data_IF_040444242824
#
_entry.id   IF_040444242824
#
_cell.length_a   1.000
_cell.length_b   1.000
_cell.length_c   1.000
_cell.angle_alpha   90.00
_cell.angle_beta   90.00
_cell.angle_gamma   90.00
#
_symmetry.space_group_name_H-M   'P 1'
#
loop_
_entity.id
_entity.type
_entity.pdbx_description
1 polymer ?
#
# COMPACT_ATOMS: atom_id res chain seq x y z
N UNK A 1 31.76 -22.24 10.15
CA UNK A 1 30.38 -20.97 10.21
C UNK A 1 31.07 -19.83 10.72
N UNK A 2 30.54 -18.84 9.02
CA UNK A 2 30.90 -17.20 9.23
C UNK A 2 29.69 -16.95 9.83
N UNK A 3 29.30 -16.28 10.86
CA UNK A 3 28.37 -15.51 11.33
C UNK A 3 28.56 -14.23 10.34
N UNK A 4 27.53 -14.60 9.34
CA UNK A 4 27.23 -13.14 8.58
C UNK A 4 26.90 -12.11 9.04
N UNK A 5 27.40 -10.84 9.40
CA UNK A 5 26.62 -9.91 10.54
C UNK A 5 25.17 -9.39 10.19
N UNK A 6 24.51 -8.85 10.90
CA UNK A 6 23.07 -8.70 10.99
C UNK A 6 22.77 -7.85 9.89
N UNK A 7 21.99 -7.40 8.75
CA UNK A 7 22.07 -6.51 7.99
C UNK A 7 21.25 -5.72 8.33
N UNK A 8 22.32 -4.51 8.58
CA UNK A 8 21.92 -3.45 9.60
C UNK A 8 20.64 -2.64 8.55
N UNK A 9 19.34 -2.71 7.66
CA UNK A 9 18.88 -2.50 7.45
C UNK A 9 18.81 -1.02 7.52
N UNK A 10 19.59 0.00 6.92
CA UNK A 10 19.49 1.70 7.05
C UNK A 10 18.92 1.83 6.47
N UNK A 11 17.02 1.55 6.20
CA UNK A 11 15.87 2.32 5.69
C UNK A 11 15.52 1.17 5.42
N UNK A 12 14.06 1.17 5.65
CA UNK A 12 12.97 0.24 5.80
C UNK A 12 11.41 1.04 5.18
N UNK A 13 11.14 0.59 3.36
CA UNK A 13 9.79 0.86 3.27
C UNK A 13 9.00 -0.22 3.15
N UNK A 14 7.95 -0.50 3.84
CA UNK A 14 6.80 -1.32 3.64
C UNK A 14 5.53 -0.92 2.65
N UNK A 15 5.10 -0.79 2.03
CA UNK A 15 4.36 -0.68 0.75
C UNK A 15 3.25 -1.54 0.48
N UNK A 16 2.22 -1.53 0.82
CA UNK A 16 0.46 -1.99 -0.14
C UNK A 16 1.11 -1.58 -1.77
N UNK A 17 0.70 -1.92 -2.62
CA UNK A 17 0.11 -1.68 -3.65
C UNK A 17 0.03 -0.46 -3.60
N UNK A 18 -0.75 0.18 -2.80
CA UNK A 18 -1.67 1.32 -2.81
C UNK A 18 -0.80 1.95 -1.57
N UNK A 19 -0.40 2.85 -1.76
CA UNK A 19 0.40 4.00 -0.23
C UNK A 19 -0.47 4.62 0.39
N UNK A 20 -1.26 4.09 0.79
CA UNK A 20 -2.44 4.59 1.73
C UNK A 20 -2.36 3.98 3.28
N UNK A 21 -1.40 3.10 3.18
CA UNK A 21 -0.86 2.64 4.71
C UNK A 21 1.03 2.34 4.10
N UNK A 22 1.88 2.92 4.82
CA UNK A 22 2.93 2.40 4.39
C UNK A 22 3.97 2.84 5.76
N UNK A 23 5.63 1.93 6.28
CA UNK A 23 6.07 2.18 7.40
C UNK A 23 6.78 2.65 6.57
N UNK A 24 8.15 3.79 7.20
CA UNK A 24 9.39 4.17 7.19
C UNK A 24 10.20 4.53 8.18
N UNK A 25 11.22 3.32 8.16
CA UNK A 25 11.98 3.21 9.35
C UNK A 25 13.09 4.77 9.04
N UNK A 26 13.43 5.52 10.17
CA UNK A 26 14.52 7.29 9.96
C UNK A 26 15.57 6.27 9.96
N UNK A 27 16.24 6.95 8.42
CA UNK A 27 17.70 6.71 8.38
C UNK A 27 18.20 7.64 7.72
N UNK A 28 19.69 8.21 7.03
CA UNK A 28 19.81 8.76 6.07
C UNK A 28 19.02 8.38 4.55
N UNK A 29 19.13 6.95 4.61
CA UNK A 29 18.16 6.69 2.49
C UNK A 29 16.91 7.17 2.80
N UNK A 30 16.29 6.44 4.21
CA UNK A 30 14.74 7.17 3.73
C UNK A 30 14.09 8.34 3.69
N UNK A 31 15.76 9.43 4.61
CA UNK A 31 15.71 10.83 4.40
C UNK A 31 15.34 10.83 2.96
N UNK A 32 16.69 10.97 2.31
CA UNK A 32 17.36 10.96 0.54
C UNK A 32 16.01 10.21 -0.12
N UNK A 33 15.44 8.94 0.07
CA UNK A 33 14.07 8.48 -0.71
C UNK A 33 12.89 9.28 -0.76
N UNK A 34 12.42 9.74 0.58
CA UNK A 34 11.30 10.65 0.61
C UNK A 34 11.80 12.16 -0.08
N UNK A 35 12.68 12.79 0.07
CA UNK A 35 13.36 13.66 -0.85
C UNK A 35 12.92 13.51 -2.15
N UNK A 36 14.00 12.48 -2.93
CA UNK A 36 13.25 12.18 -4.33
C UNK A 36 11.77 12.12 -4.79
N UNK A 37 11.00 11.21 -3.82
CA UNK A 37 9.76 10.91 -3.90
C UNK A 37 8.61 12.51 -3.56
N UNK A 38 9.15 12.77 -2.81
CA UNK A 38 8.41 14.15 -2.92
C UNK A 38 8.61 15.24 -4.12
N UNK A 39 9.78 15.46 -4.76
CA UNK A 39 10.63 16.18 -5.72
C UNK A 39 9.67 15.24 -7.06
N UNK A 40 9.57 14.32 -7.54
CA UNK A 40 8.43 13.65 -8.74
C UNK A 40 7.23 13.92 -8.96
N UNK A 41 7.05 15.22 -9.26
CA UNK A 41 6.03 16.08 -8.85
C UNK A 41 5.33 15.98 -10.62
N UNK A 42 5.63 15.25 -11.49
CA UNK A 42 5.93 15.45 -12.89
C UNK A 42 4.24 13.91 -12.96
N UNK A 43 4.06 12.88 -11.97
CA UNK A 43 2.90 12.51 -11.71
C UNK A 43 1.82 13.16 -10.96
N UNK A 44 1.90 14.19 -10.55
CA UNK A 44 0.47 14.92 -10.29
C UNK A 44 0.03 15.41 -11.25
N UNK A 45 -1.53 15.11 -11.65
CA UNK A 45 -2.08 14.76 -12.33
C UNK A 45 -3.57 15.88 -11.70
N UNK A 46 -3.42 17.28 -12.10
CA UNK A 46 -4.92 17.93 -12.29
C UNK A 46 -6.04 17.18 -12.42
N UNK A 47 -7.22 17.34 -11.75
CA UNK A 47 -8.40 16.95 -12.18
C UNK A 47 -8.56 15.50 -12.72
N UNK A 48 -7.32 14.69 -12.06
CA UNK A 48 -7.80 13.18 -12.59
C UNK A 48 -8.53 12.70 -10.61
N UNK A 49 -8.61 10.99 -10.42
CA UNK A 49 -8.92 10.43 -9.68
C UNK A 49 -7.95 9.32 -8.82
N UNK A 50 -6.82 9.60 -9.75
CA UNK A 50 -5.43 8.88 -9.89
C UNK A 50 -4.74 9.75 -8.72
N UNK A 51 -4.36 8.38 -8.03
CA UNK A 51 -3.12 9.12 -6.71
C UNK A 51 -1.72 9.44 -7.60
N UNK A 52 -1.02 10.77 -7.40
CA UNK A 52 0.06 10.72 -8.26
C UNK A 52 1.42 10.17 -7.53
N UNK A 53 1.23 10.35 -6.26
CA UNK A 53 2.15 9.89 -4.89
C UNK A 53 1.97 8.43 -4.85
N UNK A 54 1.26 7.68 -5.65
CA UNK A 54 1.10 6.27 -5.19
C UNK A 54 1.61 5.63 -6.70
N UNK A 55 1.57 6.89 -8.06
CA UNK A 55 2.02 6.26 -9.20
C UNK A 55 3.63 6.21 -9.16
N UNK A 56 4.14 7.79 -8.88
CA UNK A 56 5.67 8.03 -8.33
C UNK A 56 6.60 6.99 -7.64
N UNK A 57 5.42 6.56 -6.53
CA UNK A 57 6.35 5.78 -5.33
C UNK A 57 6.75 4.37 -6.31
N UNK A 58 5.33 3.48 -7.14
CA UNK A 58 5.95 2.47 -7.54
C UNK A 58 6.99 3.03 -8.53
N UNK A 59 6.80 4.31 -9.64
CA UNK A 59 8.24 4.21 -10.38
C UNK A 59 9.08 4.00 -10.09
N UNK A 60 9.59 4.86 -8.68
CA UNK A 60 10.56 4.94 -8.03
C UNK A 60 11.24 3.31 -7.69
N UNK A 61 10.08 2.67 -7.08
CA UNK A 61 10.45 1.49 -6.60
C UNK A 61 10.98 0.45 -7.42
N UNK A 62 10.38 0.57 -8.32
CA UNK A 62 10.21 -0.10 -9.67
C UNK A 62 12.23 -0.10 -10.73
N UNK A 63 12.22 1.16 -10.56
CA UNK A 63 13.54 1.34 -10.76
C UNK A 63 14.85 1.36 -9.76
N UNK A 64 14.87 1.03 -8.59
CA UNK A 64 16.10 0.71 -7.77
C UNK A 64 16.77 0.04 -8.12
N UNK A 65 17.92 -0.11 -7.66
CA UNK A 65 18.88 -1.25 -8.18
C UNK A 65 18.23 -2.75 -7.01
N UNK A 66 18.53 -3.72 -7.64
CA UNK A 66 18.20 -5.00 -7.20
C UNK A 66 18.86 -5.15 -5.73
N UNK A 67 19.98 -4.54 -5.45
CA UNK A 67 20.77 -4.70 -4.17
C UNK A 67 19.73 -3.32 -2.94
N UNK A 68 19.36 -2.32 -3.53
CA UNK A 68 18.93 -1.59 -2.97
C UNK A 68 17.57 -1.94 -2.54
N UNK A 69 16.70 -2.16 -3.42
CA UNK A 69 15.67 -3.23 -3.36
C UNK A 69 15.31 -3.94 -2.12
N UNK A 70 17.04 -4.87 -2.15
CA UNK A 70 16.13 -5.95 -1.06
C UNK A 70 16.65 -5.48 0.15
N UNK A 71 17.82 -4.34 0.14
CA UNK A 71 18.18 -3.66 1.66
C UNK A 71 16.90 -2.56 2.39
N UNK A 72 16.10 -2.08 0.90
CA UNK A 72 15.17 -1.41 1.91
C UNK A 72 14.02 -1.02 1.44
N UNK A 73 13.26 -1.97 0.50
CA UNK A 73 12.50 -2.25 0.46
C UNK A 73 11.60 -3.12 0.62
N UNK A 74 10.50 -3.76 1.26
CA UNK A 74 9.68 -4.92 1.36
C UNK A 74 8.32 -4.84 0.78
N UNK A 75 7.51 -5.45 0.39
CA UNK A 75 5.82 -5.97 0.13
C UNK A 75 5.39 -6.58 1.64
N UNK A 76 4.39 -6.01 1.85
CA UNK A 76 3.71 -6.77 3.15
C UNK A 76 2.91 -7.81 2.13
N UNK A 77 3.18 -8.96 2.46
CA UNK A 77 2.33 -10.18 1.58
C UNK A 77 1.12 -10.34 2.58
N UNK A 78 0.62 -9.46 3.69
CA UNK A 78 -0.96 -9.24 3.93
C UNK A 78 -1.39 -7.89 3.73
N UNK A 79 -1.49 -7.74 2.59
CA UNK A 79 -2.56 -6.43 2.40
C UNK A 79 -3.57 -6.25 3.31
N UNK A 80 -4.27 -7.25 3.36
CA UNK A 80 -5.19 -7.54 4.02
C UNK A 80 -5.19 -6.50 5.63
N UNK A 81 -4.39 -7.30 5.92
CA UNK A 81 -4.28 -6.79 7.76
C UNK A 81 -3.79 -5.34 7.71
N UNK A 82 -3.05 -4.55 6.65
CA UNK A 82 -2.56 -3.29 6.91
C UNK A 82 -3.44 -2.32 6.04
N UNK A 83 -3.48 -2.58 4.82
CA UNK A 83 -4.36 -1.38 4.04
C UNK A 83 -5.46 -2.49 2.57
N UNK A 84 -6.57 -3.15 3.39
CA UNK A 84 -7.85 -3.46 2.87
C UNK A 84 -8.78 -2.66 2.43
N UNK A 85 -9.03 -2.93 1.46
CA UNK A 85 -9.95 -2.14 1.18
C UNK A 85 -11.63 -3.04 0.75
N UNK A 86 -12.83 -2.10 1.03
CA UNK A 86 -14.05 -2.49 1.02
C UNK A 86 -14.06 -3.25 -0.44
N UNK A 87 -14.30 -4.50 -0.60
CA UNK A 87 -14.86 -5.20 -2.11
C UNK A 87 -16.41 -4.65 -2.04
N UNK A 88 -16.26 -4.29 -3.34
CA UNK A 88 -17.94 -3.42 -3.55
C UNK A 88 -18.00 -4.98 -5.03
N UNK A 89 -19.10 -4.90 -5.09
CA UNK A 89 -19.79 -6.14 -6.59
C UNK A 89 -20.33 -4.20 -7.41
N UNK A 90 -18.73 -3.92 -8.57
CA UNK A 90 -19.18 -3.32 -9.77
C UNK A 90 -18.89 -3.86 -10.88
N UNK A 91 -19.18 -3.16 -12.05
CA UNK A 91 -18.51 -3.60 -13.33
C UNK A 91 -16.99 -4.07 -13.04
N UNK A 92 -16.29 -2.80 -12.79
CA UNK A 92 -14.64 -3.07 -12.67
C UNK A 92 -13.94 -4.14 -11.72
N UNK A 93 -15.03 -3.88 -10.51
CA UNK A 93 -14.37 -5.15 -9.25
C UNK A 93 -14.68 -6.26 -9.99
N UNK A 94 -16.02 -6.77 -10.87
CA UNK A 94 -15.87 -7.76 -11.41
C UNK A 94 -15.20 -8.16 -12.02
N UNK A 95 -14.84 -7.41 -12.84
CA UNK A 95 -13.64 -7.50 -14.44
C UNK A 95 -12.82 -8.48 -13.67
N UNK A 96 -12.05 -7.50 -12.55
CA UNK A 96 -10.87 -7.60 -11.49
C UNK A 96 -10.85 -9.07 -11.13
N UNK A 97 -12.10 -9.21 -11.05
CA UNK A 97 -12.39 -10.65 -10.16
C UNK A 97 -11.96 -11.64 -10.67
N UNK A 98 -12.06 -11.72 -11.70
CA UNK A 98 -12.52 -12.73 -12.77
C UNK A 98 -11.30 -13.23 -13.51
N UNK A 99 -10.49 -11.60 -13.66
CA UNK A 99 -9.10 -11.87 -14.44
C UNK A 99 -7.97 -11.79 -13.34
N UNK A 100 -8.30 -11.46 -12.09
CA UNK A 100 -7.37 -11.18 -11.23
C UNK A 100 -7.61 -11.93 -9.89
N UNK A 101 -8.19 -12.79 -9.85
CA UNK A 101 -8.72 -13.30 -8.56
C UNK A 101 -7.67 -13.17 -7.11
N UNK A 102 -6.96 -13.90 -7.27
CA UNK A 102 -5.68 -13.75 -6.20
C UNK A 102 -5.71 -12.34 -5.78
N UNK A 103 -4.97 -11.27 -6.44
CA UNK A 103 -4.98 -10.25 -5.95
C UNK A 103 -6.21 -9.28 -5.59
N UNK A 104 -7.03 -9.95 -5.87
CA UNK A 104 -8.94 -9.42 -5.77
C UNK A 104 -8.83 -9.67 -4.22
N UNK A 105 -8.55 -10.66 -4.25
CA UNK A 105 -9.05 -11.58 -2.33
C UNK A 105 -7.40 -11.13 -1.59
N UNK A 106 -6.47 -10.74 -2.17
CA UNK A 106 -5.37 -10.42 -1.07
C UNK A 106 -5.47 -9.43 -0.28
N UNK A 107 -6.07 -7.87 -0.81
CA UNK A 107 -6.26 -6.62 -0.61
C UNK A 107 -7.62 -6.26 0.29
N UNK A 108 -8.96 -7.44 -0.32
CA UNK A 108 -10.21 -7.26 0.47
C UNK A 108 -10.06 -7.54 1.89
N UNK A 109 -11.04 -6.57 2.29
CA UNK A 109 -11.68 -6.35 3.90
C UNK A 109 -11.76 -7.90 4.37
N UNK A 110 -10.96 -8.62 5.36
CA UNK A 110 -11.44 -9.24 5.93
C UNK A 110 -11.73 -9.13 7.38
N UNK A 111 -12.34 -9.46 8.61
CA UNK A 111 -12.70 -9.75 9.90
C UNK A 111 -10.98 -9.28 10.82
N UNK A 112 -11.09 -8.85 11.71
CA UNK A 112 -9.47 -8.50 12.13
C UNK A 112 -8.61 -7.63 11.37
N UNK A 113 -8.73 -7.46 10.34
CA UNK A 113 -7.77 -6.61 9.48
C UNK A 113 -7.85 -5.09 10.53
N UNK A 114 -6.88 -4.67 10.19
CA UNK A 114 -6.04 -3.63 11.52
C UNK A 114 -6.26 -2.66 10.74
N UNK A 115 -6.48 -2.17 9.54
CA UNK A 115 -7.12 -0.50 8.97
C UNK A 115 -7.69 -1.75 7.50
N UNK A 116 -8.98 -0.44 7.51
CA UNK A 116 -9.50 -0.51 6.26
C UNK A 116 -9.45 0.63 5.43
N UNK A 117 -8.85 0.51 4.39
CA UNK A 117 -8.67 1.73 3.77
C UNK A 117 -10.20 2.16 2.92
N UNK A 118 -10.66 3.74 2.61
CA UNK A 118 -11.87 3.58 1.71
C UNK A 118 -11.93 4.54 1.09
N UNK A 119 -10.05 4.41 -0.11
CA UNK A 119 -9.77 4.48 -1.36
C UNK A 119 -10.88 4.68 -2.22
N UNK A 120 -11.08 6.05 -3.04
CA UNK A 120 -12.35 6.04 -4.12
C UNK A 120 -13.63 5.52 -3.86
N UNK A 121 -13.63 5.92 -2.29
CA UNK A 121 -15.12 5.57 -2.39
C UNK A 121 -15.61 6.89 -1.64
N UNK A 122 -17.03 6.91 -2.42
CA UNK A 122 -17.41 8.45 -2.15
C UNK A 122 -18.57 8.26 -0.83
N UNK A 123 -19.28 7.71 -0.52
CA UNK A 123 -19.54 7.11 1.08
C UNK A 123 -19.14 6.51 2.37
N UNK A 124 -18.09 8.00 2.85
CA UNK A 124 -16.55 7.40 3.93
C UNK A 124 -17.55 6.77 4.78
N UNK A 125 -18.82 7.67 5.23
CA UNK A 125 -19.49 8.06 6.50
C UNK A 125 -20.23 6.56 6.74
N UNK A 126 -21.10 6.25 5.46
CA UNK A 126 -21.48 5.24 5.28
C UNK A 126 -20.74 3.74 5.58
N UNK A 127 -20.00 3.65 4.80
CA UNK A 127 -18.61 2.34 5.06
C UNK A 127 -18.54 2.53 6.36
N UNK A 128 -17.64 3.32 7.07
CA UNK A 128 -17.43 3.42 8.48
C UNK A 128 -18.55 2.88 9.28
N UNK A 129 -19.67 3.35 9.19
CA UNK A 129 -20.93 2.92 10.01
C UNK A 129 -20.82 1.43 10.24
N UNK A 130 -21.09 0.88 9.01
CA UNK A 130 -21.41 -0.45 8.41
C UNK A 130 -20.30 -1.25 9.09
N UNK A 131 -19.00 -0.89 8.77
CA UNK A 131 -17.75 -1.77 9.21
C UNK A 131 -18.02 -1.38 11.20
N UNK A 132 -17.80 -0.40 11.91
CA UNK A 132 -18.19 -0.99 13.00
C UNK A 132 -19.87 -1.07 13.36
N UNK A 133 -20.51 -1.50 12.58
CA UNK A 133 -21.25 -2.19 12.76
C UNK A 133 -21.04 -4.17 12.95
N UNK A 134 -20.34 -3.83 11.90
CA UNK A 134 -19.97 -5.86 11.79
C UNK A 134 -18.97 -6.03 12.69
N UNK A 135 -18.04 -4.94 13.62
CA UNK A 135 -17.06 -5.01 14.70
C UNK A 135 -17.92 -5.46 16.13
N UNK A 136 -18.53 -4.63 16.20
CA UNK A 136 -19.72 -4.08 17.30
C UNK A 136 -20.52 -5.10 17.80
N UNK A 137 -21.12 -6.08 16.76
CA UNK A 137 -22.25 -6.52 16.80
C UNK A 137 -22.08 -8.12 17.07
N UNK A 138 -20.64 -8.51 17.87
CA UNK A 138 -19.70 -10.21 17.63
C UNK A 138 -20.06 -10.04 19.02
#
# INVERSE_FOLDING_TARGET
MGDRPPVQHEGYINHAPCVGLFFIRRSKWSERFLDTWWNHTSFVQFGSTKSGDNAALKHIVDHLSPEETQAHVRIAKMQCLFNSYPWVATWKSVHRLIFHPSTTWKGAYSDGDFMVHFAGLNDKRGWTSRILREITHR
#
